data_IF_828656443379
#
_entry.id   IF_828656443379
#
_cell.length_a   1.000
_cell.length_b   1.000
_cell.length_c   1.000
_cell.angle_alpha   90.00
_cell.angle_beta   90.00
_cell.angle_gamma   90.00
#
_symmetry.space_group_name_H-M   'P 1'
#
loop_
_entity.id
_entity.type
_entity.pdbx_description
1 polymer ?
#
# COMPACT_ATOMS: atom_id res chain seq x y z
N UNK A 1 -7.87 -39.33 32.29
CA UNK A 1 -8.20 -38.02 31.47
C UNK A 1 -9.53 -38.42 31.11
N UNK A 2 -10.29 -37.81 31.19
CA UNK A 2 -11.39 -38.91 30.88
C UNK A 2 -11.89 -37.87 29.64
N UNK A 3 -12.92 -38.94 28.86
CA UNK A 3 -12.74 -38.37 27.25
C UNK A 3 -13.36 -36.93 27.06
N UNK A 4 -14.85 -36.82 28.63
CA UNK A 4 -14.65 -35.22 28.27
C UNK A 4 -13.99 -34.02 28.50
N UNK A 5 -13.01 -34.15 29.48
CA UNK A 5 -11.69 -33.36 29.40
C UNK A 5 -11.10 -33.23 27.93
N UNK A 6 -11.09 -34.06 27.22
CA UNK A 6 -10.59 -34.22 26.23
C UNK A 6 -11.42 -33.12 25.26
N UNK A 7 -12.84 -33.85 24.87
CA UNK A 7 -13.92 -33.15 24.26
C UNK A 7 -13.52 -31.37 24.30
N UNK A 8 -13.41 -30.76 25.70
CA UNK A 8 -13.72 -29.83 26.29
C UNK A 8 -12.43 -28.66 25.71
N UNK A 9 -11.23 -29.50 25.76
CA UNK A 9 -10.51 -28.90 25.66
C UNK A 9 -10.05 -29.01 24.19
N UNK A 10 -10.50 -29.84 23.24
CA UNK A 10 -10.54 -29.78 21.77
C UNK A 10 -11.62 -28.50 21.52
N UNK A 11 -12.64 -28.25 21.98
CA UNK A 11 -13.53 -27.48 21.81
C UNK A 11 -12.80 -26.05 22.02
N UNK A 12 -12.39 -25.88 22.98
CA UNK A 12 -11.86 -24.52 23.39
C UNK A 12 -10.45 -23.96 22.46
N UNK A 13 -9.44 -25.28 22.03
CA UNK A 13 -8.41 -25.20 21.11
C UNK A 13 -8.99 -24.27 19.59
N UNK A 14 -10.10 -25.10 19.29
CA UNK A 14 -11.36 -24.63 17.94
C UNK A 14 -11.39 -23.64 18.09
N UNK A 15 -12.29 -22.96 19.40
CA UNK A 15 -12.66 -21.98 19.11
C UNK A 15 -11.58 -20.60 19.56
N UNK A 16 -10.21 -20.83 20.07
CA UNK A 16 -9.55 -19.94 19.67
C UNK A 16 -8.97 -19.79 18.81
N UNK A 17 -8.57 -20.60 17.92
CA UNK A 17 -8.41 -21.10 16.47
C UNK A 17 -9.17 -19.82 15.94
N UNK A 18 -10.51 -20.55 15.58
CA UNK A 18 -11.55 -19.74 15.10
C UNK A 18 -11.45 -17.77 15.35
N UNK A 19 -11.17 -17.75 16.58
CA UNK A 19 -10.85 -16.67 17.05
C UNK A 19 -10.03 -15.43 16.31
N UNK A 20 -8.82 -16.28 16.63
CA UNK A 20 -7.84 -15.92 15.45
C UNK A 20 -7.49 -15.95 14.54
N UNK A 21 -8.22 -16.44 13.89
CA UNK A 21 -8.70 -16.49 12.00
C UNK A 21 -9.13 -15.55 11.88
N UNK A 22 -10.65 -15.50 12.85
CA UNK A 22 -11.48 -14.14 12.89
C UNK A 22 -10.65 -12.85 12.50
N UNK A 23 -9.77 -12.92 13.46
CA UNK A 23 -9.06 -11.23 13.80
C UNK A 23 -7.87 -11.17 12.93
N UNK A 24 -6.64 -12.20 12.82
CA UNK A 24 -5.96 -12.03 12.23
C UNK A 24 -6.19 -12.45 10.68
N UNK A 25 -7.00 -13.27 10.54
CA UNK A 25 -7.36 -13.55 8.70
C UNK A 25 -6.88 -12.66 7.79
N UNK A 26 -6.46 -13.33 6.53
CA UNK A 26 -5.97 -12.61 5.51
C UNK A 26 -7.29 -11.41 5.18
N UNK A 27 -6.85 -9.89 5.34
CA UNK A 27 -7.89 -8.61 4.55
C UNK A 27 -7.86 -9.14 3.03
N UNK A 28 -9.07 -9.24 2.63
CA UNK A 28 -9.17 -9.18 0.80
C UNK A 28 -8.83 -7.64 0.19
N UNK A 29 -7.27 -7.83 -0.41
CA UNK A 29 -6.95 -7.08 -0.99
C UNK A 29 -7.59 -7.02 -2.44
N UNK A 30 -7.64 -5.93 -3.07
CA UNK A 30 -8.27 -6.14 -4.87
C UNK A 30 -7.22 -5.14 -5.41
N UNK A 31 -6.63 -6.25 -6.33
CA UNK A 31 -6.02 -5.57 -7.46
C UNK A 31 -6.49 -4.90 -8.51
N UNK A 32 -5.52 -3.73 -8.83
CA UNK A 32 -6.43 -2.63 -10.00
C UNK A 32 -6.00 -3.64 -11.16
N UNK A 33 -7.08 -3.23 -12.09
CA UNK A 33 -7.18 -3.46 -13.44
C UNK A 33 -6.43 -2.95 -14.61
N UNK A 34 -5.44 -3.24 -15.42
CA UNK A 34 -4.99 -2.63 -16.42
C UNK A 34 -5.33 -2.61 -17.63
N UNK A 35 -5.72 -1.37 -17.80
CA UNK A 35 -6.33 -1.03 -18.89
C UNK A 35 -5.84 0.42 -19.82
N UNK A 36 -5.53 0.18 -21.03
CA UNK A 36 -4.57 1.22 -21.76
C UNK A 36 -3.50 1.42 -20.95
N UNK A 37 -2.71 0.76 -20.51
CA UNK A 37 -1.75 1.76 -19.81
C UNK A 37 -2.14 2.36 -18.51
N UNK A 38 -3.14 2.24 -17.83
CA UNK A 38 -3.81 2.89 -16.84
C UNK A 38 -4.29 2.03 -15.87
N UNK A 39 -4.03 1.47 -14.72
CA UNK A 39 -4.77 1.21 -13.35
C UNK A 39 -5.87 1.74 -13.14
N UNK A 40 -6.73 0.84 -13.48
CA UNK A 40 -8.36 1.04 -12.69
C UNK A 40 -8.85 0.27 -11.95
N UNK A 41 -9.76 0.86 -10.73
CA UNK A 41 -10.33 0.38 -9.58
C UNK A 41 -11.43 1.32 -9.32
N UNK A 42 -12.65 0.79 -9.16
CA UNK A 42 -14.36 1.19 -8.16
C UNK A 42 -13.64 0.29 -6.91
N UNK A 43 -14.05 1.93 -6.02
CA UNK A 43 -13.57 1.57 -4.95
C UNK A 43 -15.52 1.95 -4.38
N UNK A 44 -16.00 1.50 -3.91
CA UNK A 44 -17.25 1.68 -3.01
C UNK A 44 -17.25 2.45 -1.65
N UNK A 45 -17.83 3.93 -1.16
CA UNK A 45 -17.97 4.44 -0.26
C UNK A 45 -19.36 4.32 0.48
N UNK A 46 -19.12 3.49 1.57
CA UNK A 46 -20.53 3.01 2.39
C UNK A 46 -20.37 3.07 3.54
N UNK A 47 -20.56 3.91 4.43
CA UNK A 47 -19.72 3.60 5.59
C UNK A 47 -18.36 3.04 5.94
N UNK A 48 -17.90 3.16 4.76
CA UNK A 48 -16.28 3.15 4.61
C UNK A 48 -15.64 2.96 3.54
N UNK A 49 -14.41 2.56 3.16
CA UNK A 49 -14.05 2.04 1.84
C UNK A 49 -13.72 0.18 1.70
N UNK A 50 -15.02 0.51 0.49
CA UNK A 50 -14.56 -1.13 -0.22
C UNK A 50 -14.07 -1.29 -1.66
N UNK A 51 -12.89 -2.03 -1.75
CA UNK A 51 -12.26 -2.54 -1.03
C UNK A 51 -11.29 -1.45 -0.31
N UNK A 52 -10.62 -2.05 1.05
CA UNK A 52 -9.88 -1.10 2.01
C UNK A 52 -8.19 -1.17 1.60
N UNK A 53 -7.96 -2.15 1.58
CA UNK A 53 -6.86 -2.52 0.58
C UNK A 53 -6.83 -2.34 -1.16
N UNK A 54 -5.75 -1.69 -1.45
CA UNK A 54 -6.20 -1.59 -2.81
C UNK A 54 -4.44 -1.99 -2.78
N UNK A 55 -4.08 -2.95 -4.25
CA UNK A 55 -3.08 -3.11 -5.05
C UNK A 55 -2.55 -2.39 -6.40
N UNK A 56 -1.55 -1.40 -6.24
CA UNK A 56 -1.48 -1.03 -7.95
C UNK A 56 0.21 -1.35 -7.95
N UNK A 57 0.65 -1.39 -9.23
CA UNK A 57 2.26 -1.09 -9.87
C UNK A 57 2.81 0.54 -9.98
N UNK A 58 4.23 0.41 -9.38
CA UNK A 58 4.71 1.26 -9.41
C UNK A 58 5.13 1.69 -10.86
N UNK A 59 4.78 3.03 -10.73
CA UNK A 59 5.04 3.31 -12.52
C UNK A 59 3.86 3.57 -13.58
N UNK A 60 2.93 3.26 -13.13
CA UNK A 60 1.69 2.84 -13.70
C UNK A 60 0.54 4.02 -13.33
N UNK A 61 0.36 5.17 -14.14
CA UNK A 61 -1.12 6.11 -13.33
C UNK A 61 -2.24 4.92 -13.04
N UNK A 62 -2.59 5.45 -12.05
CA UNK A 62 -3.81 4.83 -11.42
C UNK A 62 -4.65 5.42 -11.29
N UNK A 63 -6.58 5.50 -11.87
CA UNK A 63 -7.39 6.27 -11.93
C UNK A 63 -8.24 5.38 -10.76
N UNK A 64 -8.68 5.79 -9.37
CA UNK A 64 -9.47 5.28 -8.63
C UNK A 64 -10.91 6.11 -8.96
N UNK A 65 -11.71 5.22 -9.16
CA UNK A 65 -13.30 6.21 -9.15
C UNK A 65 -13.79 5.35 -7.87
N UNK A 66 -14.21 6.22 -6.91
CA UNK A 66 -14.97 6.38 -6.05
C UNK A 66 -16.40 6.50 -6.06
N UNK A 67 -17.23 5.20 -6.05
CA UNK A 67 -18.49 4.92 -5.89
C UNK A 67 -19.53 5.76 -4.51
N UNK A 68 -19.49 7.10 -4.32
CA UNK A 68 -20.05 6.99 -3.06
C UNK A 68 -21.83 7.09 -2.92
N UNK A 69 -22.21 6.00 -2.01
CA UNK A 69 -23.41 5.64 -1.64
C UNK A 69 -23.77 6.02 -0.57
N UNK A 70 -24.16 6.61 0.08
CA UNK A 70 -23.94 7.43 1.29
C UNK A 70 -23.99 9.23 0.93
N UNK A 71 -24.79 9.89 2.33
CA UNK A 71 -24.78 11.10 2.07
C UNK A 71 -23.79 11.48 3.99
N UNK A 72 -23.31 10.75 4.31
CA UNK A 72 -22.96 11.38 5.62
C UNK A 72 -21.73 11.83 5.45
N UNK A 73 -21.47 13.28 6.26
CA UNK A 73 -20.10 14.24 6.02
C UNK A 73 -18.82 13.70 5.78
N UNK A 74 -18.64 12.26 6.84
CA UNK A 74 -16.93 11.24 7.01
C UNK A 74 -16.86 11.57 5.98
N UNK A 75 -17.72 10.43 4.92
CA UNK A 75 -16.95 10.42 3.65
C UNK A 75 -16.69 11.42 2.64
N UNK A 76 -17.14 13.12 3.31
CA UNK A 76 -17.14 13.63 1.74
C UNK A 76 -16.32 14.12 0.88
N UNK A 77 -15.06 13.88 1.39
CA UNK A 77 -13.98 14.10 0.84
C UNK A 77 -12.83 12.84 1.29
N UNK A 78 -11.75 12.81 0.32
CA UNK A 78 -10.94 11.03 0.35
C UNK A 78 -9.57 12.27 0.32
N UNK A 79 -8.63 11.84 1.38
CA UNK A 79 -7.30 12.39 1.26
C UNK A 79 -6.19 11.48 0.83
N UNK A 80 -5.44 11.48 0.19
CA UNK A 80 -4.06 10.95 0.15
C UNK A 80 -3.08 12.14 0.49
N UNK A 81 -2.23 11.86 1.60
CA UNK A 81 -1.10 12.83 2.01
C UNK A 81 0.13 12.74 1.37
N UNK A 82 0.47 11.35 1.20
CA UNK A 82 1.65 10.86 0.71
C UNK A 82 1.67 11.77 -1.26
N UNK A 83 0.58 11.34 -1.51
CA UNK A 83 0.49 11.69 -3.32
C UNK A 83 0.12 13.64 -3.21
N UNK A 84 0.26 14.25 -2.02
CA UNK A 84 -0.56 15.44 -2.20
C UNK A 84 -1.84 15.56 -2.67
N UNK A 85 -2.89 14.98 -3.01
CA UNK A 85 -4.19 14.77 -3.38
C UNK A 85 -5.27 15.04 -2.28
N UNK A 86 -6.13 15.29 -2.61
CA UNK A 86 -7.56 15.25 -2.31
C UNK A 86 -8.61 15.66 -2.72
N UNK A 87 -9.65 15.01 -2.78
CA UNK A 87 -10.84 14.68 -3.94
C UNK A 87 -11.97 14.88 -3.00
N UNK A 88 -12.77 16.02 -3.17
CA UNK A 88 -14.56 16.39 -3.07
C UNK A 88 -15.15 14.96 -3.57
N UNK A 89 -15.76 14.16 -2.53
CA UNK A 89 -16.77 13.11 -3.02
C UNK A 89 -18.36 13.26 -2.80
N UNK A 90 -19.34 13.90 -3.48
CA UNK A 90 -20.39 13.86 -3.58
C UNK A 90 -21.17 13.06 -3.42
N UNK A 91 -22.04 13.08 -2.36
CA UNK A 91 -23.02 12.08 -2.41
C UNK A 91 -23.97 11.52 -3.66
N UNK A 92 -23.76 10.35 -3.48
CA UNK A 92 -24.54 9.51 -4.49
C UNK A 92 -24.23 9.66 -5.91
N UNK A 93 -22.96 9.96 -6.26
CA UNK A 93 -21.67 10.57 -7.48
C UNK A 93 -20.55 9.62 -7.34
N UNK A 94 -20.36 9.56 -8.57
CA UNK A 94 -18.94 9.02 -9.23
C UNK A 94 -17.98 9.62 -9.04
N UNK A 95 -16.64 10.03 -8.60
CA UNK A 95 -15.87 10.53 -8.53
C UNK A 95 -14.35 9.87 -8.83
N UNK A 96 -13.80 10.05 -9.50
CA UNK A 96 -12.30 9.19 -10.44
C UNK A 96 -11.16 10.71 -10.08
N UNK A 97 -10.76 9.69 -9.15
CA UNK A 97 -9.34 10.28 -8.34
C UNK A 97 -7.91 9.67 -9.21
N UNK A 98 -6.93 10.42 -9.81
CA UNK A 98 -5.73 10.25 -10.71
C UNK A 98 -4.67 10.20 -9.88
N UNK A 99 -3.84 9.07 -9.27
CA UNK A 99 -2.71 9.27 -8.83
C UNK A 99 -1.33 8.85 -9.52
N UNK A 100 -0.40 8.90 -9.15
CA UNK A 100 1.14 8.58 -10.08
C UNK A 100 1.80 7.93 -8.84
N UNK A 101 1.98 6.17 -8.61
CA UNK A 101 2.72 6.27 -7.81
C UNK A 101 4.23 5.68 -8.59
N UNK A 102 4.86 6.70 -7.79
CA UNK A 102 6.54 6.83 -8.23
C UNK A 102 7.23 6.19 -7.45
N UNK A 103 6.80 5.60 -6.33
CA UNK A 103 7.39 4.70 -5.19
C UNK A 103 6.68 3.58 -4.86
N UNK A 104 7.44 2.51 -4.52
CA UNK A 104 7.15 1.11 -4.16
C UNK A 104 6.60 1.32 -2.54
N UNK A 105 5.46 0.92 -2.16
CA UNK A 105 5.41 1.27 -0.69
C UNK A 105 4.20 1.10 -0.10
N UNK A 106 4.00 1.48 1.10
CA UNK A 106 2.47 1.08 1.44
C UNK A 106 2.06 2.83 2.40
N UNK A 107 1.00 3.06 1.31
CA UNK A 107 0.39 4.14 1.59
C UNK A 107 -0.88 4.34 1.82
N UNK A 108 -1.19 5.45 3.27
CA UNK A 108 -2.53 5.04 3.88
C UNK A 108 -3.36 6.61 2.87
N UNK A 109 -4.46 6.17 3.11
CA UNK A 109 -5.46 7.24 2.39
C UNK A 109 -6.72 7.30 3.58
N UNK A 110 -7.20 8.54 3.66
CA UNK A 110 -8.26 8.64 4.88
C UNK A 110 -9.14 9.46 3.94
N UNK A 111 -10.36 9.57 4.75
CA UNK A 111 -11.85 10.27 4.85
C UNK A 111 -11.50 12.00 5.50
N UNK A 112 -12.05 12.96 4.80
CA UNK A 112 -11.77 14.67 5.17
C UNK A 112 -11.17 14.58 6.98
N UNK A 113 -12.20 13.56 7.91
CA UNK A 113 -12.54 13.57 8.83
C UNK A 113 -10.96 12.95 10.04
N UNK A 114 -10.56 12.16 9.13
CA UNK A 114 -9.52 10.85 9.68
C UNK A 114 -9.78 9.91 10.43
N UNK A 115 -11.50 9.54 10.21
CA UNK A 115 -11.69 8.42 11.36
C UNK A 115 -11.88 7.09 10.32
N UNK A 116 -12.02 7.49 8.47
CA UNK A 116 -12.60 6.48 7.80
C UNK A 116 -10.75 6.02 7.22
N UNK A 117 -10.23 4.91 7.08
CA UNK A 117 -8.74 4.51 6.31
C UNK A 117 -8.97 3.56 5.03
N UNK A 118 -8.03 3.88 4.53
CA UNK A 118 -7.62 2.45 3.61
C UNK A 118 -6.30 2.57 3.08
N UNK A 119 -5.80 1.44 2.52
CA UNK A 119 -4.38 1.29 2.54
C UNK A 119 -4.10 1.18 0.66
N UNK A 120 -3.22 1.80 0.44
CA UNK A 120 -2.62 1.74 -1.20
C UNK A 120 -1.31 1.29 -0.95
N UNK A 121 -1.20 0.08 -1.84
CA UNK A 121 0.12 -0.74 -1.63
C UNK A 121 0.49 -0.90 -3.07
N UNK A 122 1.46 -0.02 -3.63
CA UNK A 122 2.31 0.19 -4.18
C UNK A 122 3.35 -1.11 -4.64
N UNK A 123 3.10 -1.89 -5.38
CA UNK A 123 4.07 -2.95 -5.69
C UNK A 123 5.12 -2.09 -6.84
N UNK A 124 6.40 -2.92 -6.19
CA UNK A 124 7.41 -2.58 -7.32
C UNK A 124 7.73 -2.97 -9.06
N UNK A 125 7.71 -2.06 -9.82
CA UNK A 125 7.80 -2.63 -11.33
C UNK A 125 8.53 -4.31 -11.31
N UNK A 126 7.37 -4.87 -12.18
CA UNK A 126 8.45 -6.12 -12.39
C UNK A 126 10.23 -6.20 -12.80
N UNK A 127 10.68 -5.75 -12.17
CA UNK A 127 12.79 -6.23 -12.62
C UNK A 127 12.97 -5.43 -10.99
N UNK A 128 11.88 -5.11 -10.35
CA UNK A 128 13.32 -4.41 -9.06
C UNK A 128 13.65 -5.63 -8.28
N UNK A 129 14.47 -6.18 -8.11
CA UNK A 129 14.48 -7.21 -6.85
C UNK A 129 14.90 -6.27 -5.11
N UNK A 130 13.88 -6.82 -4.51
CA UNK A 130 13.97 -6.57 -2.88
C UNK A 130 15.31 -5.98 -2.60
N UNK A 131 15.72 -5.08 -2.74
CA UNK A 131 17.09 -4.48 -2.10
C UNK A 131 15.90 -3.65 -0.31
N UNK A 132 16.11 -4.64 0.67
CA UNK A 132 15.41 -4.40 1.96
C UNK A 132 15.45 -5.62 3.05
N UNK A 133 16.59 -6.43 2.91
CA UNK A 133 16.86 -6.86 4.28
C UNK A 133 18.48 -7.02 4.08
N UNK A 134 19.44 -6.18 4.40
CA UNK A 134 20.92 -5.93 5.11
C UNK A 134 20.77 -6.48 6.55
N UNK A 135 21.21 -7.40 6.57
CA UNK A 135 21.64 -7.74 7.98
C UNK A 135 22.99 -7.07 8.34
N UNK A 136 22.91 -6.09 9.69
CA UNK A 136 23.73 -5.51 10.24
C UNK A 136 24.67 -6.21 10.22
N UNK A 137 25.86 -6.34 9.88
CA UNK A 137 27.25 -6.54 10.13
C UNK A 137 28.31 -6.98 9.60
N UNK A 138 29.37 -6.16 9.90
CA UNK A 138 30.54 -6.56 9.40
C UNK A 138 31.54 -5.61 8.52
N UNK A 139 32.34 -4.76 9.32
CA UNK A 139 33.86 -4.83 8.65
C UNK A 139 34.21 -3.73 7.56
N UNK A 140 34.74 -2.51 7.74
CA UNK A 140 35.38 -1.88 6.80
C UNK A 140 36.95 -2.64 6.73
N UNK A 141 37.66 -3.05 5.66
CA UNK A 141 39.01 -2.58 5.86
C UNK A 141 39.49 -1.30 5.04
N UNK A 142 39.95 -0.54 6.03
CA UNK A 142 41.08 0.45 5.27
C UNK A 142 42.04 -0.59 4.26
N UNK A 143 42.26 0.11 2.83
CA UNK A 143 43.41 -0.10 1.91
C UNK A 143 43.52 0.37 1.44
N UNK A 144 44.76 1.83 1.37
CA UNK A 144 45.56 2.04 0.98
C UNK A 144 45.62 2.69 -0.92
N UNK A 145 45.60 4.27 -1.07
CA UNK A 145 47.17 4.86 -1.40
C UNK A 145 47.12 4.56 -2.62
N UNK A 146 47.33 4.81 -3.71
CA UNK A 146 48.00 5.03 -5.27
C UNK A 146 47.39 5.97 -6.01
N UNK A 147 48.64 7.15 -6.11
CA UNK A 147 48.70 8.05 -6.88
C UNK A 147 48.45 8.14 -8.35
N UNK A 148 48.12 8.76 -9.35
CA UNK A 148 48.70 8.94 -10.01
C UNK A 148 48.28 10.05 -10.72
N UNK A 149 49.28 10.90 -11.35
CA UNK A 149 49.49 12.32 -11.78
C UNK A 149 48.51 12.18 -12.62
N UNK A 150 47.86 13.02 -13.41
CA UNK A 150 46.92 13.48 -14.83
C UNK A 150 47.12 15.00 -15.19
N UNK A 151 48.51 15.19 -15.80
CA UNK A 151 48.75 16.49 -16.41
C UNK A 151 47.68 17.32 -17.13
N UNK A 152 47.57 18.19 -16.50
CA UNK A 152 47.26 19.57 -17.52
C UNK A 152 48.06 19.53 -18.68
N UNK A 153 47.34 19.69 -19.89
CA UNK A 153 47.96 20.16 -21.11
C UNK A 153 47.53 21.38 -21.70
N UNK A 154 47.71 22.34 -21.30
CA UNK A 154 47.80 23.67 -22.68
C UNK A 154 47.87 23.60 -23.37
N UNK A 155 47.10 24.34 -24.39
CA UNK A 155 47.18 24.07 -25.71
C UNK A 155 46.81 25.36 -25.86
N UNK A 156 47.51 26.68 -26.44
CA UNK A 156 47.20 27.97 -27.40
C UNK A 156 47.55 27.59 -28.80
N UNK A 157 46.55 28.20 -29.04
CA UNK A 157 46.27 28.44 -30.60
C UNK A 157 44.97 29.73 -30.52
#
# INVERSE_FOLDING_TARGET
MRAADILVIVAAVAALAGLGWFFFGPRKATTAVLAGGVQRLEVTVRGGYSPEVIRVRQGVPVELTFDRQESGDCTSRVVFPDFRVSAALPAWQRTTVRLDPGQAGEFGFACGMNMIHGTLIVEPAAGGANVGDAPNGATVPASRSGGSAIRCRTSPG
#
